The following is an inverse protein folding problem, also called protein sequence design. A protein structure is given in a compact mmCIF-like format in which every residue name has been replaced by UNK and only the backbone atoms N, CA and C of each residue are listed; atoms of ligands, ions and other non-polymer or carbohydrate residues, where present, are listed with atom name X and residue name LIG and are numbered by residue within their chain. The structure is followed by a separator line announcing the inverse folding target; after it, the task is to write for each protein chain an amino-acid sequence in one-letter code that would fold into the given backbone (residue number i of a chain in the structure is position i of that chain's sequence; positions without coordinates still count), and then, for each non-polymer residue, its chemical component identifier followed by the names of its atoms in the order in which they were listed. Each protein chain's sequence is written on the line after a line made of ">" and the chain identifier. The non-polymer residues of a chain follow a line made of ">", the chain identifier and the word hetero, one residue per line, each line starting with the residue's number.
data_IF_076457387203
#
_entry.id   IF_076457387203
#
_cell.length_a   1.000
_cell.length_b   1.000
_cell.length_c   1.000
_cell.angle_alpha   90.00
_cell.angle_beta   90.00
_cell.angle_gamma   90.00
#
_symmetry.space_group_name_H-M   'P 1'
#
loop_
_entity.id
_entity.type
_entity.pdbx_description
1 polymer ?
#
# COMPACT_ATOMS: atom_id res chain seq x y z
N UNK A 1 4.46 0.51 0.85
CA UNK A 1 2.97 0.18 0.02
C UNK A 1 2.70 -1.22 -0.05
N UNK A 2 1.61 -1.24 0.00
CA UNK A 2 0.64 -2.73 -0.16
C UNK A 2 0.24 -2.73 -1.44
N UNK A 3 0.60 -3.52 -2.58
CA UNK A 3 -0.06 -3.94 -3.54
C UNK A 3 -1.14 -5.42 -3.25
N UNK A 4 -2.46 -4.97 -3.49
CA UNK A 4 -3.16 -6.34 -4.00
C UNK A 4 -3.69 -6.29 -5.13
N UNK A 5 -3.27 -7.57 -5.52
CA UNK A 5 -3.92 -8.35 -7.13
C UNK A 5 -4.38 -9.86 -6.80
N UNK A 6 -5.93 -9.66 -7.12
CA UNK A 6 -6.42 -10.71 -6.39
C UNK A 6 -7.75 -11.66 -8.34
N UNK A 7 -7.50 -10.97 -9.21
CA UNK A 7 -8.33 -11.26 -10.08
C UNK A 7 -7.69 -12.03 -11.08
N UNK A 8 -8.78 -13.57 -10.78
CA UNK A 8 -8.08 -14.87 -11.60
C UNK A 8 -8.11 -14.69 -12.81
N UNK A 9 -8.56 -13.74 -13.52
CA UNK A 9 -9.76 -13.70 -14.73
C UNK A 9 -8.74 -13.90 -16.30
N UNK A 10 -8.38 -14.62 -16.92
CA UNK A 10 -8.66 -14.90 -18.05
C UNK A 10 -9.49 -13.29 -18.88
N UNK A 11 -8.90 -12.35 -20.04
CA UNK A 11 -9.31 -11.25 -20.41
C UNK A 11 -10.83 -11.87 -20.82
N UNK A 12 -11.46 -11.17 -20.55
CA UNK A 12 -12.91 -10.99 -21.17
C UNK A 12 -13.65 -12.40 -21.31
N UNK A 13 -13.82 -13.14 -20.16
CA UNK A 13 -14.98 -13.95 -19.55
C UNK A 13 -15.27 -14.39 -18.10
N UNK A 14 -16.70 -13.90 -17.95
CA UNK A 14 -17.09 -13.32 -16.73
C UNK A 14 -17.50 -14.65 -15.81
N UNK A 15 -17.47 -16.00 -15.88
CA UNK A 15 -16.91 -17.26 -15.35
C UNK A 15 -16.23 -17.74 -14.54
N UNK A 16 -16.03 -18.17 -13.75
CA UNK A 16 -15.08 -18.52 -12.77
C UNK A 16 -14.97 -20.40 -13.51
N UNK A 17 -13.20 -20.75 -12.90
CA UNK A 17 -12.71 -21.77 -13.59
C UNK A 17 -12.85 -22.52 -12.74
N UNK A 18 -12.96 -24.20 -12.42
CA UNK A 18 -12.50 -25.06 -11.79
C UNK A 18 -11.23 -25.03 -11.62
N UNK A 19 -10.63 -25.29 -10.74
CA UNK A 19 -8.80 -25.48 -10.55
C UNK A 19 -8.33 -26.47 -11.58
N UNK A 20 -7.77 -26.43 -12.52
CA UNK A 20 -6.99 -27.29 -13.31
C UNK A 20 -6.02 -27.79 -13.01
N UNK A 21 -5.75 -28.55 -12.26
CA UNK A 21 -3.80 -29.04 -11.46
C UNK A 21 -3.18 -29.59 -12.67
N UNK A 22 -3.26 -28.72 -14.03
CA UNK A 22 -2.36 -29.28 -14.75
C UNK A 22 -2.40 -28.34 -15.78
N UNK A 23 -0.97 -27.64 -16.45
CA UNK A 23 -1.14 -26.83 -17.56
C UNK A 23 -1.68 -27.37 -18.58
N UNK A 24 -2.83 -26.39 -19.54
CA UNK A 24 -3.12 -26.85 -20.77
C UNK A 24 -2.26 -25.60 -21.91
N UNK A 25 -1.55 -25.78 -22.70
CA UNK A 25 -1.39 -25.00 -23.83
C UNK A 25 -2.51 -24.81 -24.41
N UNK A 26 -2.41 -23.51 -25.11
CA UNK A 26 -3.74 -22.66 -25.55
C UNK A 26 -4.01 -21.21 -25.55
N UNK A 27 -3.72 -20.88 -23.47
CA UNK A 27 -4.19 -20.05 -23.29
C UNK A 27 -3.18 -18.81 -22.89
N UNK A 28 -3.76 -17.69 -24.15
CA UNK A 28 -2.64 -16.53 -24.77
C UNK A 28 -2.89 -15.39 -23.38
N UNK A 29 -3.49 -15.63 -22.59
CA UNK A 29 -3.90 -14.56 -21.71
C UNK A 29 -3.42 -14.59 -20.19
N UNK A 30 -2.68 -13.81 -19.68
CA UNK A 30 -1.64 -13.51 -18.37
C UNK A 30 -2.73 -12.96 -16.89
N UNK A 31 -2.82 -14.17 -16.27
CA UNK A 31 -3.63 -14.52 -15.23
C UNK A 31 -3.28 -12.73 -14.05
N UNK A 32 -4.40 -11.90 -14.33
CA UNK A 32 -4.15 -10.90 -13.21
C UNK A 32 -4.37 -10.14 -13.98
N UNK A 33 -4.41 -9.92 -15.39
CA UNK A 33 -4.90 -8.53 -16.32
C UNK A 33 -5.94 -7.87 -16.16
N UNK A 34 -7.06 -8.09 -15.75
CA UNK A 34 -8.17 -7.12 -15.60
C UNK A 34 -7.59 -5.79 -14.05
N UNK A 35 -6.20 -5.72 -13.44
CA UNK A 35 -5.67 -4.43 -12.86
C UNK A 35 -5.26 -5.25 -11.17
N UNK A 36 -4.96 -3.86 -10.94
CA UNK A 36 -4.74 -4.11 -9.53
C UNK A 36 -5.09 -2.63 -8.78
N UNK A 37 -5.10 -2.80 -7.09
CA UNK A 37 -5.26 -1.57 -6.39
C UNK A 37 -3.81 -2.07 -5.20
N UNK A 38 -3.38 -0.34 -5.19
CA UNK A 38 -2.39 -0.17 -4.54
C UNK A 38 -2.91 0.53 -3.32
N UNK A 39 -2.12 0.46 -2.33
CA UNK A 39 -2.39 1.24 -0.85
C UNK A 39 -1.39 1.55 -0.32
N UNK A 40 -1.06 2.95 -1.08
CA UNK A 40 0.11 3.38 0.14
C UNK A 40 -0.45 3.49 2.11
N UNK A 41 0.42 3.55 2.29
CA UNK A 41 -0.16 4.07 4.26
C UNK A 41 1.10 4.10 4.95
N UNK A 42 1.02 4.27 5.85
CA UNK A 42 1.81 5.12 7.16
C UNK A 42 1.27 4.38 8.58
N UNK A 43 1.68 4.12 9.54
CA UNK A 43 1.18 3.42 11.02
C UNK A 43 1.98 4.49 11.96
N UNK A 44 1.12 5.21 12.03
CA UNK A 44 1.46 6.29 13.10
C UNK A 44 1.37 6.14 14.35
N UNK A 45 2.53 6.32 15.55
CA UNK A 45 2.75 5.50 16.97
C UNK A 45 2.92 7.19 17.54
N UNK A 46 1.97 7.63 18.35
CA UNK A 46 1.79 8.75 19.03
C UNK A 46 1.51 8.19 20.66
N UNK A 47 2.00 7.95 21.76
CA UNK A 47 2.43 7.49 22.92
C UNK A 47 2.31 5.66 22.54
N UNK A 48 1.16 5.51 23.10
CA UNK A 48 0.22 4.15 23.39
C UNK A 48 -0.56 3.77 22.03
N UNK A 49 -0.73 5.27 20.82
CA UNK A 49 -1.54 5.21 20.40
C UNK A 49 -0.83 4.44 18.71
N UNK A 50 -1.72 3.46 17.99
CA UNK A 50 -1.48 3.34 16.75
C UNK A 50 -2.63 3.60 16.04
N UNK A 51 -2.31 4.25 14.98
CA UNK A 51 -3.04 4.80 13.68
C UNK A 51 -2.72 4.22 12.34
N UNK A 52 -3.52 3.47 11.60
CA UNK A 52 -2.98 3.11 10.16
C UNK A 52 -3.78 4.50 9.49
N UNK A 53 -3.49 5.09 8.93
CA UNK A 53 -3.69 5.95 7.59
C UNK A 53 -2.81 5.27 6.53
N UNK A 54 -3.87 5.51 5.30
CA UNK A 54 -4.08 5.05 4.12
C UNK A 54 -4.52 5.73 2.70
N UNK A 55 -3.66 5.71 1.44
CA UNK A 55 -4.39 6.36 0.33
C UNK A 55 -4.51 5.19 -0.85
N UNK A 56 -5.81 4.81 -1.33
CA UNK A 56 -5.70 4.50 -2.64
C UNK A 56 -5.30 5.03 -3.89
N UNK A 57 -4.63 4.02 -4.28
CA UNK A 57 -3.90 4.67 -5.88
C UNK A 57 -4.69 3.63 -6.44
N UNK A 58 -5.61 4.58 -7.94
CA UNK A 58 -5.65 3.88 -9.09
C UNK A 58 -4.21 3.34 -10.15
N UNK A 59 -4.31 2.41 -10.16
CA UNK A 59 -2.83 2.18 -11.30
C UNK A 59 -1.64 2.15 -10.42
N UNK A 60 0.11 2.05 -11.22
CA UNK A 60 1.10 1.42 -10.52
C UNK A 60 1.60 3.26 -9.40
N UNK A 61 1.69 2.53 -8.41
CA UNK A 61 2.32 3.79 -7.25
C UNK A 61 3.83 4.13 -8.04
N UNK A 62 3.54 5.55 -8.22
CA UNK A 62 5.00 6.09 -8.96
C UNK A 62 6.01 6.87 -7.14
N UNK A 63 7.11 7.65 -7.60
CA UNK A 63 7.60 8.20 -6.55
C UNK A 63 7.04 9.48 -6.23
N UNK A 64 6.23 10.14 -7.84
CA UNK A 64 5.10 10.93 -7.15
C UNK A 64 4.02 11.16 -6.43
N UNK A 65 3.71 9.49 -6.34
CA UNK A 65 2.65 9.38 -5.57
C UNK A 65 2.90 9.62 -4.16
N UNK A 66 3.89 8.72 -3.69
CA UNK A 66 4.88 8.93 -2.32
C UNK A 66 5.33 10.59 -1.63
N UNK A 67 5.55 10.91 -2.71
CA UNK A 67 5.46 12.58 -2.34
C UNK A 67 4.57 13.36 -2.09
N UNK A 68 3.11 13.09 -2.99
CA UNK A 68 2.19 13.75 -2.43
C UNK A 68 1.56 13.17 -1.28
N UNK A 69 1.82 11.77 -1.27
CA UNK A 69 1.83 11.62 0.47
C UNK A 69 2.14 11.95 1.47
N UNK A 70 2.99 11.93 0.88
CA UNK A 70 4.35 13.12 2.17
C UNK A 70 4.41 13.89 2.34
N UNK A 71 3.53 15.33 1.48
CA UNK A 71 3.27 16.43 1.47
C UNK A 71 1.84 16.63 2.30
N UNK A 72 0.70 15.52 2.12
CA UNK A 72 -0.13 15.44 2.75
C UNK A 72 0.17 15.37 4.33
N UNK A 73 1.31 14.45 5.02
CA UNK A 73 1.43 13.93 6.22
C UNK A 73 2.43 15.22 6.78
N UNK A 74 2.92 16.09 6.31
CA UNK A 74 3.92 17.13 6.35
C UNK A 74 3.30 18.33 6.63
N UNK A 75 1.95 18.12 5.70
CA UNK A 75 0.76 19.27 6.51
C UNK A 75 0.01 19.30 7.57
N UNK A 76 0.16 17.94 8.33
CA UNK A 76 -0.47 18.01 9.04
C UNK A 76 0.89 17.83 10.76
N UNK A 77 2.17 17.78 9.94
CA UNK A 77 3.08 18.08 11.34
C UNK A 77 3.06 19.63 11.63
N UNK A 78 4.05 19.77 12.79
CA UNK A 78 3.47 21.50 13.61
C UNK A 78 4.93 21.46 13.40
N UNK A 79 5.96 22.14 12.94
CA UNK A 79 7.60 22.59 12.71
C UNK A 79 8.36 22.49 14.16
N UNK A 80 7.70 22.78 15.54
CA UNK A 80 7.93 22.60 16.75
C UNK A 80 7.79 21.14 17.33
N UNK A 81 7.47 19.75 16.33
CA UNK A 81 7.46 18.67 16.97
C UNK A 81 7.75 18.10 16.14
N UNK A 82 8.80 16.63 16.53
CA UNK A 82 9.87 16.21 15.61
C UNK A 82 8.84 14.85 15.50
N UNK A 83 8.54 14.89 13.66
CA UNK A 83 7.40 13.70 13.44
C UNK A 83 8.82 12.66 12.24
N UNK A 84 8.69 11.61 12.33
CA UNK A 84 10.06 10.72 11.61
C UNK A 84 8.91 9.79 11.01
N UNK A 85 9.28 9.89 9.95
CA UNK A 85 8.44 8.93 8.66
C UNK A 85 10.02 7.79 8.56
N UNK A 86 9.79 6.38 8.84
CA UNK A 86 10.62 5.29 8.85
C UNK A 86 10.23 4.78 7.19
N UNK A 87 11.13 4.80 6.66
CA UNK A 87 10.50 4.21 4.98
C UNK A 87 11.35 3.41 5.15
N UNK A 88 10.62 2.15 4.29
CA UNK A 88 11.80 0.92 3.83
C UNK A 88 12.86 1.76 2.54
N UNK A 89 13.59 0.58 1.62
CA UNK A 89 14.92 1.16 0.81
C UNK A 89 14.37 0.96 -0.83
N UNK A 90 13.01 0.75 -1.08
CA UNK A 90 12.53 1.17 -2.12
C UNK A 90 12.65 2.04 -3.24
N UNK A 91 13.05 1.63 -4.70
CA UNK A 91 13.89 2.83 -5.60
C UNK A 91 12.69 4.12 -5.40
N UNK A 92 11.72 3.80 -5.21
CA UNK A 92 10.76 5.34 -5.35
C UNK A 92 10.80 5.77 -4.11
N UNK A 93 11.29 5.70 -2.55
CA UNK A 93 11.72 6.22 -1.68
C UNK A 93 12.60 7.28 -1.74
N UNK A 94 13.44 6.80 -2.86
CA UNK A 94 15.37 7.33 -2.71
C UNK A 94 15.31 8.24 -3.71
N UNK A 95 15.76 9.70 -3.51
CA UNK A 95 16.52 10.24 -4.41
C UNK A 95 15.34 11.67 -5.53
N UNK A 96 15.89 12.36 -6.42
CA UNK A 96 14.93 12.79 -7.09
C UNK A 96 14.04 13.64 -6.27
N UNK A 97 12.73 13.59 -6.94
CA UNK A 97 11.94 14.16 -6.03
C UNK A 97 11.85 14.15 -4.65
N UNK A 98 12.51 13.47 -4.01
CA UNK A 98 12.17 12.98 -2.79
C UNK A 98 13.40 13.89 -1.91
N UNK A 99 14.51 14.37 -2.64
CA UNK A 99 15.34 15.28 -2.22
C UNK A 99 15.39 16.43 -2.09
N UNK A 100 14.84 16.49 -3.16
CA UNK A 100 13.89 18.30 -3.57
C UNK A 100 12.91 18.66 -2.67
N UNK A 101 12.19 17.68 -1.91
CA UNK A 101 11.35 18.19 -1.01
C UNK A 101 11.69 18.35 0.71
N UNK A 102 12.69 17.10 0.81
CA UNK A 102 13.65 17.13 1.92
C UNK A 102 13.53 18.26 2.77
N UNK A 103 14.05 19.12 2.26
CA UNK A 103 14.33 20.15 3.33
C UNK A 103 13.18 21.09 3.50
N UNK A 104 11.95 21.43 3.20
CA UNK A 104 10.57 21.66 2.99
C UNK A 104 10.04 21.20 3.96
N UNK A 105 10.31 20.10 4.10
CA UNK A 105 9.26 18.66 4.74
C UNK A 105 10.22 19.03 6.14
N UNK A 106 11.12 19.01 6.41
CA UNK A 106 12.00 19.04 8.03
C UNK A 106 11.60 20.56 8.58
N UNK A 107 11.31 21.26 7.60
CA UNK A 107 11.11 22.88 8.02
C UNK A 107 9.55 22.80 8.99
N UNK A 108 8.78 21.83 8.15
CA UNK A 108 7.46 21.72 9.06
C UNK A 108 7.44 20.74 9.78
N UNK A 109 8.62 20.03 10.43
CA UNK A 109 8.84 18.86 11.17
C UNK A 109 8.84 17.29 11.08
N UNK A 110 8.68 17.12 9.71
CA UNK A 110 8.95 16.04 8.86
C UNK A 110 9.93 15.56 8.58
N UNK A 111 10.83 14.35 9.18
CA UNK A 111 11.81 13.91 8.67
C UNK A 111 11.72 12.43 7.97
N UNK A 112 12.41 12.08 7.05
CA UNK A 112 13.04 10.66 6.41
C UNK A 112 14.09 10.22 7.35
N UNK A 113 13.44 8.97 8.04
CA UNK A 113 14.55 7.90 8.01
C UNK A 113 14.92 6.39 7.37
N UNK A 114 15.57 5.70 6.59
CA UNK A 114 15.48 4.71 5.91
C UNK A 114 16.00 3.47 7.02
N UNK A 115 15.52 2.78 6.98
CA UNK A 115 15.46 1.46 7.63
C UNK A 115 17.08 0.62 6.84
N UNK A 116 17.33 0.08 7.98
CA UNK A 116 18.85 -0.68 7.05
C UNK A 116 18.51 -2.15 5.82
N UNK A 117 19.33 -1.99 4.94
CA UNK A 117 19.16 -2.70 3.83
C UNK A 117 18.58 -4.44 4.53
N UNK A 118 17.70 -4.59 4.02
CA UNK A 118 16.93 -6.24 3.99
C UNK A 118 16.44 -6.40 4.95
N UNK A 119 16.02 -5.45 6.09
CA UNK A 119 15.57 -5.53 7.56
C UNK A 119 13.86 -5.04 7.26
N UNK A 120 12.92 -6.43 6.56
CA UNK A 120 11.73 -6.06 6.89
C UNK A 120 10.67 -6.05 7.55
N UNK A 121 11.28 -7.25 8.90
CA UNK A 121 11.01 -7.10 10.00
C UNK A 121 11.13 -5.88 10.60
N UNK A 122 11.79 -4.77 10.65
CA UNK A 122 12.21 -3.73 11.49
C UNK A 122 10.44 -2.88 11.09
N UNK A 123 10.09 -3.24 9.67
CA UNK A 123 9.06 -2.11 9.05
C UNK A 123 7.53 -2.78 9.60
N UNK A 124 7.38 -1.89 10.75
CA UNK A 124 5.62 -2.26 11.48
C UNK A 124 4.89 -2.53 10.61
N UNK A 125 4.25 -1.57 9.53
CA UNK A 125 3.40 -1.51 8.72
C UNK A 125 3.26 -3.06 7.82
N UNK A 126 4.28 -3.91 7.68
CA UNK A 126 3.88 -4.91 7.75
C UNK A 126 3.57 -5.97 8.47
N UNK A 127 3.73 -6.18 9.66
CA UNK A 127 2.63 -6.46 10.12
C UNK A 127 1.33 -6.49 10.11
N UNK A 128 1.06 -4.93 9.82
CA UNK A 128 -0.52 -4.37 9.43
C UNK A 128 -1.03 -4.79 8.56
N UNK A 129 -0.07 -5.62 7.33
CA UNK A 129 -0.62 -6.08 5.95
C UNK A 129 -0.60 -7.14 6.06
N UNK A 130 -0.18 -8.14 6.91
CA UNK A 130 -0.18 -9.14 7.35
C UNK A 130 -1.68 -9.44 7.66
N UNK A 131 -1.70 -8.72 9.11
CA UNK A 131 -3.20 -8.89 9.27
C UNK A 131 -4.16 -8.73 8.37
N UNK A 132 -4.24 -7.67 7.85
CA UNK A 132 -4.95 -7.39 6.52
C UNK A 132 -5.25 -8.31 5.28
N UNK A 133 -4.15 -9.08 4.88
CA UNK A 133 -4.15 -9.73 3.61
C UNK A 133 -4.36 -11.48 4.58
N UNK A 134 -3.95 -11.66 5.57
CA UNK A 134 -4.26 -12.76 6.04
C UNK A 134 -5.62 -13.26 7.36
N UNK A 135 -5.72 -12.20 7.84
CA UNK A 135 -7.16 -12.40 8.56
C UNK A 135 -8.76 -11.65 8.20
N UNK A 136 -8.22 -10.39 7.86
CA UNK A 136 -9.45 -9.86 7.35
C UNK A 136 -10.09 -9.86 5.92
N UNK A 137 -9.10 -10.17 4.94
CA UNK A 137 -9.20 -10.58 3.55
C UNK A 137 -8.45 -12.04 3.41
N UNK A 138 -9.43 -13.05 4.07
CA UNK A 138 -8.56 -14.49 3.82
C UNK A 138 -9.91 -14.65 2.32
N UNK A 139 -10.67 -14.34 2.04
CA UNK A 139 -10.81 -14.78 0.50
C UNK A 139 -9.41 -14.17 -0.57
N UNK A 140 -8.86 -14.81 -1.03
CA UNK A 140 -7.73 -14.80 -1.88
C UNK A 140 -7.98 -14.38 -3.29
N UNK A 141 -9.18 -14.62 -4.24
CA UNK A 141 -10.19 -14.79 -5.61
C UNK A 141 -11.34 -13.65 -5.04
N UNK A 142 -11.15 -12.68 -6.75
CA UNK A 142 -12.35 -11.88 -6.14
C UNK A 142 -12.94 -11.88 -7.40
N UNK A 143 -14.33 -11.75 -7.88
CA UNK A 143 -15.09 -11.70 -9.48
C UNK A 143 -14.65 -10.20 -9.92
N UNK A 144 -14.28 -9.31 -9.19
CA UNK A 144 -14.21 -8.29 -9.96
C UNK A 144 -13.30 -7.62 -8.75
N UNK A 145 -12.77 -6.28 -9.62
CA UNK A 145 -11.80 -5.06 -8.98
C UNK A 145 -12.92 -4.49 -7.82
N UNK A 146 -13.96 -3.75 -8.02
CA UNK A 146 -15.13 -3.18 -7.47
C UNK A 146 -15.24 -4.12 -6.21
N UNK A 147 -15.44 -5.66 -6.24
CA UNK A 147 -15.51 -6.73 -5.20
C UNK A 147 -14.07 -7.19 -4.38
N UNK A 148 -12.91 -6.44 -5.02
CA UNK A 148 -11.58 -6.35 -4.10
C UNK A 148 -11.81 -5.23 -3.35
N UNK A 149 -12.17 -3.99 -4.46
CA UNK A 149 -11.92 -2.88 -3.63
C UNK A 149 -13.31 -2.42 -2.43
N UNK A 150 -14.42 -2.73 -2.20
CA UNK A 150 -14.90 -3.53 -1.73
C UNK A 150 -14.32 -4.48 -0.24
N UNK A 151 -14.30 -5.06 -0.46
CA UNK A 151 -13.55 -6.25 0.76
C UNK A 151 -12.31 -5.47 1.11
N UNK A 152 -11.75 -4.93 0.57
CA UNK A 152 -10.45 -4.04 1.45
C UNK A 152 -11.17 -2.82 2.23
N UNK A 153 -11.86 -2.62 1.36
CA UNK A 153 -12.63 -1.48 2.45
C UNK A 153 -13.07 -1.85 3.49
N UNK A 154 -14.07 -2.72 3.51
CA UNK A 154 -14.48 -3.30 5.02
C UNK A 154 -13.32 -3.56 5.85
N UNK A 155 -12.50 -4.36 5.31
CA UNK A 155 -11.36 -4.83 6.46
C UNK A 155 -10.44 -3.68 6.73
N UNK A 156 -10.40 -2.18 6.15
CA UNK A 156 -9.70 -1.02 6.56
C UNK A 156 -10.06 -0.46 7.59
N UNK A 157 -11.91 -0.32 7.37
CA UNK A 157 -12.92 0.15 8.07
C UNK A 157 -12.65 -0.88 9.61
N UNK A 158 -12.74 -1.99 9.25
CA UNK A 158 -12.16 -3.19 10.89
C UNK A 158 -11.21 -2.81 11.28
N UNK A 159 -10.18 -2.01 10.55
CA UNK A 159 -8.96 -1.87 11.16
C UNK A 159 -8.97 -0.43 11.70
N UNK A 160 -10.05 0.64 11.56
CA UNK A 160 -10.61 1.75 11.95
C UNK A 160 -9.34 2.57 11.47
N UNK A 161 -9.06 2.19 9.94
CA UNK A 161 -7.75 2.83 9.42
C UNK A 161 -8.44 4.01 8.63
N UNK A 162 -7.66 5.10 8.84
CA UNK A 162 -8.26 6.87 8.42
C UNK A 162 -7.13 6.95 6.84
N UNK A 163 -8.41 7.63 6.12
CA UNK A 163 -7.94 7.53 4.56
C UNK A 163 -7.49 9.43 4.37
N UNK A 164 -6.87 9.57 3.67
CA UNK A 164 -5.70 10.05 3.62
C UNK A 164 -5.45 10.64 1.37
#
# INVERSE_FOLDING_TARGET
>A
MLSICSTWFARGRGKQFEIPTRWRRGVSSRWGSQGRINLLGSLSLHGEQQQLEYRLLDGTCTRTEVVTYLETLAKQCQPNELTVVVLDNAGFHKGGEMERHRAAWEQQGLYLRYLPAYCPFLNLIEGTWRKLKGFLMPRRCYNSLDELKEALLAALHLMQAVQL
#
